data_IF_922793445081
#
_entry.id   IF_922793445081
#
_cell.length_a   1.000
_cell.length_b   1.000
_cell.length_c   1.000
_cell.angle_alpha   90.00
_cell.angle_beta   90.00
_cell.angle_gamma   90.00
#
_symmetry.space_group_name_H-M   'P 1'
#
loop_
_entity.id
_entity.type
_entity.pdbx_description
1 polymer ?
#
# COMPACT_ATOMS: atom_id res chain seq x y z
N UNK A 1 -4.40 -0.25 -24.24
CA UNK A 1 -4.47 -1.25 -22.89
C UNK A 1 -3.69 -1.70 -23.23
N UNK A 2 -2.45 -1.91 -24.10
CA UNK A 2 -1.02 -3.22 -23.35
C UNK A 2 -0.09 -1.87 -23.20
N UNK A 3 -0.04 -0.16 -23.38
CA UNK A 3 0.50 0.34 -22.99
C UNK A 3 0.77 0.60 -21.71
N UNK A 4 -0.42 0.63 -21.06
CA UNK A 4 -1.08 1.19 -19.79
C UNK A 4 -0.09 0.00 -18.66
N UNK A 5 -0.43 -1.58 -19.26
CA UNK A 5 -0.26 -2.76 -18.52
C UNK A 5 1.34 -2.54 -19.07
N UNK A 6 2.10 -2.20 -19.69
CA UNK A 6 3.71 -2.14 -19.66
C UNK A 6 4.20 -1.51 -19.00
N UNK A 7 3.53 -0.18 -18.79
CA UNK A 7 3.87 0.72 -17.89
C UNK A 7 3.99 0.64 -16.03
N UNK A 8 2.68 -0.28 -16.24
CA UNK A 8 2.55 -0.87 -14.83
C UNK A 8 3.34 -2.00 -14.27
N UNK A 9 3.79 -2.99 -15.76
CA UNK A 9 4.70 -3.88 -15.04
C UNK A 9 6.30 -3.47 -14.88
N UNK A 10 6.50 -2.33 -15.71
CA UNK A 10 7.66 -1.78 -15.85
C UNK A 10 8.09 -0.90 -14.78
N UNK A 11 7.20 -0.28 -13.70
CA UNK A 11 7.14 0.47 -12.82
C UNK A 11 7.33 -0.81 -11.32
N UNK A 12 6.26 -1.36 -11.41
CA UNK A 12 6.83 -2.65 -10.64
C UNK A 12 8.02 -3.55 -10.65
N UNK A 13 8.68 -3.74 -11.52
CA UNK A 13 10.36 -4.67 -11.99
C UNK A 13 11.21 -3.43 -11.39
N UNK A 14 10.91 -2.32 -11.53
CA UNK A 14 11.53 -1.10 -11.15
C UNK A 14 11.54 -1.00 -9.75
N UNK A 15 10.66 -0.98 -8.96
CA UNK A 15 10.12 -1.59 -7.34
C UNK A 15 11.19 -2.61 -6.76
N UNK A 16 10.73 -4.03 -7.33
CA UNK A 16 11.72 -4.55 -7.23
C UNK A 16 13.13 -4.95 -7.49
N UNK A 17 13.48 -3.97 -8.66
CA UNK A 17 14.96 -3.94 -8.84
C UNK A 17 15.52 -2.96 -7.64
N UNK A 18 15.26 -2.03 -7.28
CA UNK A 18 15.22 -1.54 -5.82
C UNK A 18 15.13 -2.18 -4.70
N UNK A 19 14.47 -3.25 -4.30
CA UNK A 19 14.33 -4.17 -3.65
C UNK A 19 15.43 -5.00 -3.26
N UNK A 20 15.71 -5.76 -4.69
CA UNK A 20 16.57 -6.60 -4.37
C UNK A 20 18.52 -6.01 -4.46
N UNK A 21 18.45 -5.23 -5.27
CA UNK A 21 19.91 -4.00 -5.31
C UNK A 21 20.09 -3.67 -3.80
N UNK A 22 18.90 -3.40 -2.50
CA UNK A 22 19.16 -3.25 -1.13
C UNK A 22 19.12 -4.26 -0.39
N UNK A 23 18.27 -5.16 -0.38
CA UNK A 23 18.54 -6.28 0.46
C UNK A 23 19.83 -7.13 0.50
N UNK A 24 20.53 -7.45 -0.79
CA UNK A 24 21.63 -8.28 -0.74
C UNK A 24 23.01 -6.79 -0.73
N UNK A 25 22.98 -5.31 -0.64
CA UNK A 25 24.30 -4.49 -0.74
C UNK A 25 24.26 -3.52 -0.37
N UNK A 26 22.76 -3.07 0.38
CA UNK A 26 22.85 -2.26 1.24
C UNK A 26 22.70 -2.32 2.71
N UNK A 27 22.61 -1.45 3.87
CA UNK A 27 22.10 -1.69 4.99
C UNK A 27 21.44 -1.12 4.99
N UNK A 28 19.98 -1.24 6.21
CA UNK A 28 18.58 -0.91 6.07
C UNK A 28 18.80 0.74 6.22
N UNK A 29 19.40 1.62 6.72
CA UNK A 29 19.61 2.99 6.71
C UNK A 29 19.63 3.70 5.33
N UNK A 30 20.83 2.92 4.75
CA UNK A 30 21.22 3.38 3.33
C UNK A 30 19.87 3.29 2.77
N UNK A 31 19.12 3.01 2.91
CA UNK A 31 17.80 2.43 1.95
C UNK A 31 16.70 3.89 2.11
N UNK A 32 16.63 3.86 3.63
CA UNK A 32 15.56 4.79 3.97
C UNK A 32 15.89 6.53 3.61
N UNK A 33 17.32 6.40 3.34
CA UNK A 33 18.14 7.90 3.08
C UNK A 33 17.97 7.99 1.62
N UNK A 34 18.46 6.92 0.99
CA UNK A 34 18.88 7.19 -0.73
C UNK A 34 17.51 7.34 -1.51
N UNK A 35 16.66 6.20 -1.46
CA UNK A 35 15.57 6.16 -1.83
C UNK A 35 14.39 6.79 -1.33
N UNK A 36 14.02 7.05 -0.24
CA UNK A 36 13.02 8.13 0.33
C UNK A 36 13.32 9.26 -0.63
N UNK A 37 14.84 9.52 -0.21
CA UNK A 37 14.95 11.12 -1.06
C UNK A 37 14.50 11.18 -2.47
N UNK A 38 14.85 10.34 -3.46
CA UNK A 38 14.54 10.19 -4.49
C UNK A 38 13.03 10.22 -4.40
N UNK A 39 12.26 9.22 -4.00
CA UNK A 39 10.21 9.47 -3.87
C UNK A 39 10.19 11.05 -3.52
N UNK A 40 10.73 11.34 -2.58
CA UNK A 40 10.46 12.84 -1.71
C UNK A 40 10.23 13.91 -2.77
N UNK A 41 12.18 13.71 -3.86
CA UNK A 41 12.26 14.72 -4.78
C UNK A 41 11.47 14.25 -6.03
N UNK A 42 10.72 13.49 -6.47
CA UNK A 42 9.70 13.42 -7.50
C UNK A 42 8.00 13.44 -7.25
N UNK A 43 8.12 13.76 -5.44
CA UNK A 43 6.41 14.51 -5.27
C UNK A 43 6.96 16.16 -5.30
N UNK A 44 7.76 16.79 -4.96
CA UNK A 44 8.34 17.96 -4.94
C UNK A 44 8.36 19.02 -6.14
N UNK A 45 8.97 18.21 -7.20
CA UNK A 45 8.58 18.29 -8.84
C UNK A 45 7.15 18.30 -9.20
N UNK A 46 6.58 17.13 -9.01
CA UNK A 46 5.31 16.76 -8.98
C UNK A 46 4.01 18.21 -8.72
N UNK A 47 4.53 18.60 -7.81
CA UNK A 47 3.93 20.11 -6.96
C UNK A 47 4.19 21.00 -7.62
N UNK A 48 5.50 21.39 -7.77
CA UNK A 48 6.50 22.32 -8.63
C UNK A 48 5.54 22.70 -9.97
N UNK A 49 5.29 21.48 -10.56
CA UNK A 49 4.72 21.98 -11.83
C UNK A 49 2.38 22.07 -11.82
N UNK A 50 2.08 21.98 -10.61
CA UNK A 50 1.05 22.12 -10.31
C UNK A 50 0.52 23.58 -9.75
N UNK A 51 -0.46 24.28 -9.92
CA UNK A 51 -0.88 25.27 -9.40
C UNK A 51 -1.76 24.95 -7.93
N UNK A 52 -1.99 25.04 -6.87
CA UNK A 52 -2.83 25.41 -5.74
C UNK A 52 -1.80 25.11 -4.57
N UNK A 53 -2.32 25.05 -3.31
CA UNK A 53 -2.20 24.69 -2.28
C UNK A 53 -3.62 24.45 -1.19
N UNK A 54 -2.81 23.67 0.04
CA UNK A 54 -3.44 23.35 0.77
C UNK A 54 -3.92 21.90 0.48
N UNK A 55 -4.61 20.89 1.65
CA UNK A 55 -5.14 19.32 1.12
C UNK A 55 -5.43 18.90 0.09
N UNK A 56 -6.73 19.55 -0.39
CA UNK A 56 -6.87 19.54 -1.93
C UNK A 56 -6.31 19.59 -2.88
N UNK A 57 -5.58 20.62 -3.08
CA UNK A 57 -4.53 20.56 -4.18
C UNK A 57 -3.17 19.42 -3.86
N UNK A 58 -2.86 18.58 -2.73
CA UNK A 58 -1.87 17.93 -2.39
C UNK A 58 -2.91 16.71 -3.03
N UNK A 59 -3.61 16.49 -2.50
CA UNK A 59 -4.78 15.15 -3.03
C UNK A 59 -4.63 14.94 -4.41
N UNK A 60 -5.12 15.88 -5.15
CA UNK A 60 -5.09 16.06 -6.97
C UNK A 60 -4.24 15.76 -7.36
N UNK A 61 -2.73 16.22 -7.17
CA UNK A 61 -1.30 15.92 -7.27
C UNK A 61 -0.83 15.06 -7.43
N UNK A 62 -1.11 14.25 -6.02
CA UNK A 62 -0.92 12.61 -5.88
C UNK A 62 -1.69 11.55 -6.39
N UNK A 63 -3.10 12.50 -6.92
CA UNK A 63 -3.87 11.28 -7.55
C UNK A 63 -3.12 11.10 -8.94
N UNK A 64 -2.61 13.00 -9.58
CA UNK A 64 -2.34 12.52 -11.05
C UNK A 64 -1.00 12.27 -11.04
N UNK A 65 -0.21 12.15 -10.06
CA UNK A 65 1.18 10.75 -10.55
C UNK A 65 1.02 9.44 -10.15
N UNK A 66 0.16 9.19 -9.06
CA UNK A 66 0.13 7.93 -8.96
C UNK A 66 -0.32 7.57 -10.35
N UNK A 67 -1.37 7.80 -10.73
CA UNK A 67 -2.26 7.49 -12.13
C UNK A 67 -0.94 7.76 -13.34
N UNK A 68 -0.28 8.77 -13.10
CA UNK A 68 0.69 8.78 -14.18
C UNK A 68 1.87 7.56 -14.47
N UNK A 69 2.21 7.41 -13.44
CA UNK A 69 2.82 5.67 -12.52
C UNK A 69 1.94 4.72 -12.84
N UNK A 70 1.01 4.66 -13.10
CA UNK A 70 0.03 3.42 -13.48
C UNK A 70 -0.91 3.20 -12.36
N UNK A 71 -1.13 3.94 -11.30
CA UNK A 71 -1.39 3.15 -10.47
C UNK A 71 -3.32 3.51 -10.65
N UNK A 72 -3.89 2.46 -10.01
CA UNK A 72 -5.57 3.09 -10.41
C UNK A 72 -5.53 3.64 -8.95
N UNK A 73 -6.36 4.79 -9.20
CA UNK A 73 -6.34 5.78 -7.81
C UNK A 73 -7.75 6.51 -8.34
N UNK A 74 -8.41 6.62 -7.34
CA UNK A 74 -9.29 7.93 -6.89
C UNK A 74 -8.84 8.78 -5.98
N UNK A 75 -9.29 10.39 -6.10
CA UNK A 75 -9.66 11.18 -5.23
C UNK A 75 -10.70 11.71 -4.51
N UNK A 76 -10.98 11.37 -3.47
CA UNK A 76 -12.26 12.10 -2.85
C UNK A 76 -11.68 12.97 -2.25
N UNK A 77 -11.71 14.45 -2.36
CA UNK A 77 -11.62 15.70 -1.05
C UNK A 77 -10.21 16.03 -0.90
N UNK A 78 -10.27 15.53 0.24
CA UNK A 78 -8.07 15.65 0.43
C UNK A 78 -7.81 13.72 0.84
N UNK A 79 -8.50 13.24 0.12
CA UNK A 79 -8.32 11.87 0.42
C UNK A 79 -7.58 11.22 -1.18
N UNK A 80 -6.68 10.21 -1.27
CA UNK A 80 -6.22 9.45 -1.97
C UNK A 80 -6.68 8.13 -2.28
N UNK A 81 -7.00 7.06 -2.87
CA UNK A 81 -7.70 6.11 -2.77
C UNK A 81 -6.95 5.00 -4.06
N UNK A 82 -5.79 4.16 -3.28
CA UNK A 82 -5.50 3.29 -4.38
C UNK A 82 -5.69 2.14 -4.10
N UNK A 83 -6.86 1.88 -5.36
CA UNK A 83 -7.72 0.63 -5.33
C UNK A 83 -6.87 -0.57 -5.69
N UNK A 84 -5.68 0.38 -7.29
CA UNK A 84 -5.04 -1.21 -7.19
C UNK A 84 -3.67 -0.49 -7.78
N UNK A 85 -2.87 -1.47 -7.43
CA UNK A 85 -1.15 -1.36 -7.66
C UNK A 85 -0.46 -2.36 -8.22
N UNK A 86 0.02 -2.69 -9.19
CA UNK A 86 0.60 -3.52 -9.71
C UNK A 86 1.98 -4.26 -8.73
N UNK A 87 1.82 -3.88 -7.74
CA UNK A 87 2.63 -4.32 -6.25
C UNK A 87 1.86 -4.43 -5.38
N UNK A 88 0.75 -4.99 -4.94
CA UNK A 88 -0.41 -5.62 -4.70
C UNK A 88 -0.19 -6.76 -5.02
N UNK A 89 -0.56 -7.70 -5.90
CA UNK A 89 0.21 -8.87 -6.03
C UNK A 89 1.46 -9.72 -5.69
N UNK A 90 2.50 -8.27 -5.84
CA UNK A 90 3.44 -8.34 -5.26
C UNK A 90 3.70 -8.65 -3.64
N UNK A 91 3.06 -7.88 -2.71
CA UNK A 91 2.82 -7.69 -1.41
C UNK A 91 2.42 -9.10 -1.46
N UNK A 92 1.21 -10.18 -2.01
CA UNK A 92 0.99 -11.08 -1.33
C UNK A 92 1.57 -12.00 -1.81
N UNK A 93 2.86 -11.73 -3.01
CA UNK A 93 4.22 -13.06 -3.29
C UNK A 93 4.99 -12.83 -2.50
N UNK A 94 5.75 -11.89 -2.12
CA UNK A 94 6.71 -11.77 -1.29
C UNK A 94 6.64 -10.94 0.23
N UNK A 95 5.42 -10.55 0.61
CA UNK A 95 5.14 -10.41 2.32
C UNK A 95 5.82 -8.95 2.61
N UNK A 96 5.36 -9.19 4.19
CA UNK A 96 4.95 -7.73 4.64
C UNK A 96 6.31 -6.67 4.52
N UNK A 97 7.41 -7.23 4.73
CA UNK A 97 8.86 -6.61 4.30
C UNK A 97 8.62 -5.66 3.50
N UNK A 98 7.89 -6.52 2.12
CA UNK A 98 7.97 -5.92 0.30
C UNK A 98 6.83 -4.65 0.67
N UNK A 99 5.97 -4.55 1.57
CA UNK A 99 4.43 -3.87 1.97
C UNK A 99 5.28 -2.53 2.79
N UNK A 100 5.94 -2.72 3.39
CA UNK A 100 6.97 -1.77 4.05
C UNK A 100 7.80 -0.86 3.33
N UNK A 101 8.36 -1.78 2.43
CA UNK A 101 9.57 -0.75 1.70
C UNK A 101 8.44 0.12 0.61
N UNK A 102 7.56 -0.43 0.38
CA UNK A 102 6.65 0.15 -0.54
C UNK A 102 5.88 1.43 0.12
N UNK A 103 5.10 1.12 1.32
CA UNK A 103 4.50 1.84 1.79
C UNK A 103 5.10 3.85 2.73
N UNK A 104 6.34 2.75 2.96
CA UNK A 104 7.03 4.22 4.40
C UNK A 104 8.44 4.39 3.01
N UNK A 105 8.98 3.64 2.04
CA UNK A 105 10.39 4.35 1.51
C UNK A 105 9.92 4.84 0.08
N UNK A 106 8.75 4.46 -0.14
CA UNK A 106 8.52 5.01 -1.87
C UNK A 106 6.97 5.86 -1.78
N UNK A 107 5.69 5.57 -0.97
CA UNK A 107 4.56 6.31 -1.46
C UNK A 107 5.00 7.38 -0.50
N UNK A 108 4.94 7.15 0.93
CA UNK A 108 4.62 8.25 1.94
C UNK A 108 6.22 9.50 1.84
N UNK A 109 6.95 9.01 1.47
CA UNK A 109 8.17 10.18 0.95
C UNK A 109 7.83 10.92 -0.54
N UNK A 110 7.57 10.38 -1.08
CA UNK A 110 6.69 10.72 -1.96
C UNK A 110 5.39 12.04 -1.77
N UNK A 111 4.59 11.44 -1.15
CA UNK A 111 3.60 12.28 -0.59
C UNK A 111 4.08 13.45 0.10
N UNK A 112 4.76 13.16 0.76
CA UNK A 112 5.46 14.25 2.11
C UNK A 112 6.17 15.79 1.25
N UNK A 113 6.81 15.16 0.10
CA UNK A 113 7.32 16.03 -0.93
C UNK A 113 6.42 16.88 -1.93
N UNK A 114 5.30 16.19 -1.61
CA UNK A 114 3.85 16.72 -2.40
C UNK A 114 3.55 18.16 -1.46
N UNK A 115 3.27 17.35 -0.27
CA UNK A 115 2.75 17.92 0.91
C UNK A 115 3.51 19.65 1.21
N UNK A 116 4.59 19.57 1.41
CA UNK A 116 5.61 20.36 1.83
C UNK A 116 5.93 21.83 0.66
N UNK A 117 5.42 21.32 -0.54
CA UNK A 117 5.15 22.24 -1.31
C UNK A 117 4.16 23.04 -1.69
N UNK A 118 2.96 22.51 -1.37
CA UNK A 118 1.18 22.73 -1.39
C UNK A 118 0.76 23.48 0.14
N UNK A 119 1.78 22.93 1.60
CA UNK A 119 1.73 23.08 2.92
C UNK A 119 0.29 22.33 3.26
N UNK A 120 0.45 20.86 2.73
CA UNK A 120 -0.11 20.20 3.72
C UNK A 120 0.44 19.14 4.00
N UNK A 121 -0.21 18.21 5.04
CA UNK A 121 0.54 17.05 5.26
C UNK A 121 -0.13 15.88 5.17
N UNK A 122 0.50 14.51 5.00
CA UNK A 122 -0.18 13.42 4.36
C UNK A 122 -0.30 12.67 5.57
N UNK A 123 -0.91 11.56 5.67
CA UNK A 123 -1.30 10.97 6.12
C UNK A 123 -1.65 9.50 6.13
N UNK A 124 -1.55 7.82 6.54
CA UNK A 124 -1.52 6.90 6.01
C UNK A 124 -3.16 6.69 6.81
N UNK A 125 -3.86 6.33 6.01
CA UNK A 125 -5.37 5.80 7.00
C UNK A 125 -5.25 4.61 7.31
N UNK A 126 -4.89 3.75 5.95
CA UNK A 126 -4.75 2.29 5.73
C UNK A 126 -3.84 2.13 5.53
N UNK A 127 -3.37 1.33 6.25
CA UNK A 127 -1.64 0.61 5.72
C UNK A 127 -2.38 -0.88 5.18
N UNK A 128 -1.74 -1.20 4.16
CA UNK A 128 -1.66 -2.98 3.30
C UNK A 128 -1.02 -3.70 4.06
N UNK A 129 0.48 -3.34 4.61
CA UNK A 129 1.00 -4.48 5.70
C UNK A 129 0.00 -4.69 6.48
N UNK A 130 -0.85 -3.79 7.06
CA UNK A 130 -2.05 -4.18 8.20
C UNK A 130 -2.87 -5.09 7.21
N UNK A 131 -3.30 -4.73 6.57
CA UNK A 131 -4.53 -5.54 6.07
C UNK A 131 -3.66 -7.07 5.62
N UNK A 132 -2.91 -7.19 5.07
CA UNK A 132 -2.38 -8.39 4.78
C UNK A 132 -1.81 -9.08 5.76
N UNK A 133 -1.22 -8.65 7.07
CA UNK A 133 -1.21 -8.85 8.71
C UNK A 133 -2.75 -9.93 8.95
N UNK A 134 -3.78 -8.73 8.97
CA UNK A 134 -5.31 -9.50 9.52
C UNK A 134 -5.44 -10.58 8.23
N UNK A 135 -5.31 -10.39 7.22
CA UNK A 135 -5.79 -11.29 6.54
C UNK A 135 -4.64 -12.94 7.06
N UNK A 136 -3.65 -12.65 7.04
CA UNK A 136 -2.85 -14.20 7.76
C UNK A 136 -3.25 -14.38 8.97
N UNK A 137 -3.74 -13.44 9.96
CA UNK A 137 -4.34 -13.75 10.97
C UNK A 137 -5.68 -14.55 10.94
N UNK A 138 -6.64 -14.55 10.20
CA UNK A 138 -7.35 -14.81 9.86
C UNK A 138 -7.50 -15.98 9.27
N UNK A 139 -6.61 -16.50 8.47
CA UNK A 139 -6.43 -17.71 7.34
C UNK A 139 -5.73 -18.87 8.35
N UNK A 140 -5.27 -18.26 9.37
CA UNK A 140 -4.31 -19.09 10.49
C UNK A 140 -6.02 -19.71 11.18
N UNK A 141 -6.74 -18.19 12.20
CA UNK A 141 -7.58 -19.10 12.87
C UNK A 141 -8.45 -19.93 11.76
N UNK A 142 -8.86 -19.78 10.65
CA UNK A 142 -9.58 -21.11 9.84
C UNK A 142 -9.27 -22.09 9.61
N UNK A 143 -7.76 -22.22 9.26
CA UNK A 143 -7.02 -23.62 9.32
C UNK A 143 -7.27 -24.10 10.99
N UNK A 144 -6.72 -23.10 11.63
CA UNK A 144 -6.86 -23.93 13.13
C UNK A 144 -8.07 -24.58 13.69
N UNK A 145 -9.09 -23.69 12.96
CA UNK A 145 -10.58 -24.33 13.69
C UNK A 145 -11.18 -25.09 12.89
N UNK A 146 -10.18 -25.85 11.47
CA UNK A 146 -10.45 -26.88 10.73
C UNK A 146 -9.90 -28.15 11.34
N UNK A 147 -8.59 -28.03 11.84
CA UNK A 147 -7.95 -28.97 12.15
C UNK A 147 -8.57 -28.98 13.90
N UNK A 148 -9.28 -28.27 14.83
CA UNK A 148 -9.79 -28.84 15.76
C UNK A 148 -11.20 -29.47 15.19
N UNK A 149 -11.71 -28.98 14.79
CA UNK A 149 -13.04 -29.88 13.94
C UNK A 149 -12.73 -31.62 13.43
N UNK A 150 -11.58 -31.68 12.36
CA UNK A 150 -11.12 -33.27 12.31
C UNK A 150 -10.87 -33.79 13.27
N UNK A 151 -10.02 -33.41 14.27
CA UNK A 151 -9.86 -33.97 15.60
C UNK A 151 -10.97 -34.07 16.34
N UNK A 152 -12.06 -33.89 16.03
CA UNK A 152 -13.27 -33.55 17.32
C UNK A 152 -13.39 -32.61 18.90
N UNK A 153 -12.93 -31.34 18.43
CA UNK A 153 -12.23 -30.50 19.51
C UNK A 153 -13.71 -29.61 19.76
N UNK A 154 -14.24 -29.43 18.51
CA UNK A 154 -14.95 -28.83 18.48
C UNK A 154 -16.37 -29.33 17.53
N UNK A 155 -18.03 -28.63 17.82
CA UNK A 155 -18.34 -29.33 16.68
C UNK A 155 -18.68 -28.55 15.73
N UNK A 156 -19.31 -29.32 14.54
CA UNK A 156 -19.70 -28.69 13.07
C UNK A 156 -20.38 -27.29 13.39
N UNK A 157 -21.42 -27.13 14.16
CA UNK A 157 -21.95 -25.76 14.39
C UNK A 157 -21.01 -24.75 15.00
N UNK A 158 -20.11 -25.44 15.56
CA UNK A 158 -19.33 -23.88 16.36
C UNK A 158 -18.39 -23.77 15.40
N UNK A 159 -18.07 -24.77 14.67
CA UNK A 159 -16.95 -24.20 13.56
C UNK A 159 -17.68 -23.59 12.37
N UNK A 160 -18.51 -23.72 11.97
CA UNK A 160 -19.36 -22.72 11.45
C UNK A 160 -20.04 -21.54 11.95
N UNK A 161 -20.04 -21.48 12.90
CA UNK A 161 -20.20 -19.91 13.41
C UNK A 161 -18.83 -19.67 13.64
N UNK A 162 -17.84 -19.89 13.84
CA UNK A 162 -16.24 -19.43 13.63
C UNK A 162 -15.79 -18.76 12.32
N UNK A 163 -16.22 -19.65 11.09
CA UNK A 163 -16.18 -19.24 10.12
C UNK A 163 -16.75 -18.04 10.04
N UNK A 164 -18.39 -18.00 9.89
CA UNK A 164 -18.77 -17.03 9.60
C UNK A 164 -18.53 -15.41 10.61
N UNK A 165 -18.33 -15.70 11.46
CA UNK A 165 -17.44 -14.54 12.12
C UNK A 165 -16.32 -13.88 11.37
N UNK A 166 -15.36 -15.06 10.97
CA UNK A 166 -13.56 -14.68 10.56
C UNK A 166 -14.21 -14.31 9.12
N UNK A 167 -15.07 -14.73 8.46
CA UNK A 167 -15.21 -14.08 6.90
C UNK A 167 -16.05 -12.57 7.02
N UNK A 168 -16.97 -12.57 8.02
CA UNK A 168 -17.39 -11.02 8.06
C UNK A 168 -16.08 -9.91 8.71
N UNK A 169 -15.26 -11.11 9.32
CA UNK A 169 -14.45 -9.80 9.98
C UNK A 169 -13.54 -9.78 8.77
N UNK A 170 -12.93 -10.34 7.77
CA UNK A 170 -12.45 -10.29 6.12
C UNK A 170 -12.93 -8.94 5.22
N UNK A 171 -14.47 -8.87 5.44
CA UNK A 171 -15.28 -8.17 4.59
C UNK A 171 -14.88 -6.56 5.14
N UNK A 172 -14.37 -6.70 6.71
CA UNK A 172 -14.49 -5.68 7.19
C UNK A 172 -13.60 -4.62 7.03
N UNK A 173 -12.58 -5.25 6.88
CA UNK A 173 -10.89 -5.08 6.40
C UNK A 173 -11.02 -4.08 5.46
N UNK A 174 -10.18 -2.65 5.25
CA UNK A 174 -9.82 -2.11 4.18
C UNK A 174 -9.43 -2.88 2.97
N UNK A 175 -10.02 -2.40 2.12
CA UNK A 175 -9.54 -3.12 0.76
C UNK A 175 -9.08 -2.09 0.00
N UNK A 176 -8.68 -0.97 0.28
CA UNK A 176 -7.43 0.00 -0.68
C UNK A 176 -6.86 0.82 0.28
N UNK A 177 -5.70 0.96 0.01
CA UNK A 177 -4.49 2.45 0.42
C UNK A 177 -4.95 3.20 0.58
N UNK A 178 -5.42 4.04 1.77
CA UNK A 178 -6.07 5.56 2.00
C UNK A 178 -4.81 6.43 2.73
N UNK A 179 -4.73 7.49 1.76
CA UNK A 179 -4.20 8.67 2.18
C UNK A 179 -4.88 10.29 2.39
N UNK A 180 -4.65 10.42 3.48
CA UNK A 180 -5.39 11.89 3.78
C UNK A 180 -4.39 13.06 3.66
N UNK A 181 -4.37 14.16 3.32
CA UNK A 181 -3.60 15.28 3.41
C UNK A 181 -4.91 16.29 4.57
N UNK A 182 -3.74 16.45 5.46
CA UNK A 182 -4.53 17.72 6.34
C UNK A 182 -3.52 19.12 6.23
#
# INVERSE_FOLDING_TARGET
MSELVTLRTSFVAFLDGLWWGLRDNTGPLSMYEGYARGFHQMGLEAAEKSDGKGAKAAAKIAGKLFGAIGLAVDVDNNKVILKSCPVFDRILERGLEYSFHVEEICWMPMLKGIGEKVDAKPTMESDLRLIHLEHSKIDYKKNKAKGALEKGQISKNEYEKQIVMLDESIESLPTFGVYRFD
#
